data_IF_904552084253
#
_entry.id   IF_904552084253
#
_cell.length_a   1.000
_cell.length_b   1.000
_cell.length_c   1.000
_cell.angle_alpha   90.00
_cell.angle_beta   90.00
_cell.angle_gamma   90.00
#
_symmetry.space_group_name_H-M   'P 1'
#
loop_
_entity.id
_entity.type
_entity.pdbx_description
1 polymer ?
#
# COMPACT_ATOMS: atom_id res chain seq x y z
N UNK A 1 -7.73 34.11 30.52
CA UNK A 1 -8.65 35.19 30.33
C UNK A 1 -9.86 35.57 29.33
N UNK A 2 -10.54 34.38 29.36
CA UNK A 2 -11.85 34.82 28.20
C UNK A 2 -12.90 36.36 29.12
N UNK A 3 -12.15 37.34 28.23
CA UNK A 3 -12.88 38.72 28.36
C UNK A 3 -14.75 38.49 27.78
N UNK A 4 -15.58 38.53 28.23
CA UNK A 4 -17.08 38.02 28.07
C UNK A 4 -17.13 39.19 26.88
N UNK A 5 -18.28 38.63 26.14
CA UNK A 5 -18.36 39.68 24.62
C UNK A 5 -19.40 40.64 25.29
N UNK A 6 -19.86 41.08 26.27
CA UNK A 6 -20.90 42.15 26.88
C UNK A 6 -19.89 43.21 26.82
N UNK A 7 -18.73 42.98 27.51
CA UNK A 7 -17.59 44.45 27.67
C UNK A 7 -17.43 45.30 26.53
N UNK A 8 -17.49 44.38 25.32
CA UNK A 8 -17.11 45.21 24.11
C UNK A 8 -18.17 45.46 23.96
N UNK A 9 -19.12 45.64 23.77
CA UNK A 9 -20.67 46.10 23.00
C UNK A 9 -21.42 47.24 24.04
N UNK A 10 -20.80 47.34 25.39
CA UNK A 10 -21.55 48.60 25.94
C UNK A 10 -22.84 48.30 26.54
N UNK A 11 -23.39 47.12 26.52
CA UNK A 11 -24.80 47.02 27.15
C UNK A 11 -25.40 47.37 28.12
N UNK A 12 -25.61 48.36 29.24
CA UNK A 12 -26.10 48.18 30.69
C UNK A 12 -26.96 46.68 31.20
N UNK A 13 -26.57 46.35 31.88
CA UNK A 13 -26.81 45.28 32.79
C UNK A 13 -28.17 45.21 33.75
N UNK A 14 -29.30 44.61 33.68
CA UNK A 14 -30.30 44.55 34.45
C UNK A 14 -29.64 42.89 35.41
N UNK A 15 -29.60 43.22 36.64
CA UNK A 15 -29.29 42.50 37.89
C UNK A 15 -30.30 40.95 37.52
N UNK A 16 -29.38 39.60 37.52
CA UNK A 16 -29.84 38.32 38.25
C UNK A 16 -28.65 37.49 38.67
N UNK A 17 -28.02 37.58 39.75
CA UNK A 17 -27.80 35.70 40.27
C UNK A 17 -26.42 35.30 39.53
N UNK A 18 -25.32 34.97 40.12
CA UNK A 18 -24.06 34.60 39.30
C UNK A 18 -24.29 32.73 39.73
N UNK A 19 -23.70 32.32 38.72
CA UNK A 19 -22.99 30.53 38.93
C UNK A 19 -21.53 30.82 38.80
N UNK A 20 -21.23 29.25 39.31
CA UNK A 20 -19.39 29.67 39.48
C UNK A 20 -18.77 29.22 38.23
N UNK A 21 -17.06 29.37 38.73
CA UNK A 21 -15.98 29.75 37.51
C UNK A 21 -15.51 28.94 36.93
N UNK A 22 -15.70 28.28 35.53
CA UNK A 22 -15.13 27.53 34.98
C UNK A 22 -13.50 27.85 34.59
N UNK A 23 -12.35 27.34 34.94
CA UNK A 23 -10.93 27.43 35.04
C UNK A 23 -10.62 27.23 33.78
N UNK A 24 -9.73 28.97 33.31
CA UNK A 24 -9.31 28.84 31.57
C UNK A 24 -7.98 27.87 31.82
N UNK A 25 -7.84 27.09 30.83
CA UNK A 25 -7.25 26.53 30.25
C UNK A 25 -6.10 27.64 29.87
N UNK A 26 -4.52 27.39 30.00
CA UNK A 26 -3.87 28.34 29.14
C UNK A 26 -3.73 27.37 27.69
N UNK A 27 -3.42 28.36 26.34
CA UNK A 27 -2.88 27.64 25.06
C UNK A 27 -1.35 27.59 25.83
N UNK A 28 -0.66 26.69 25.18
CA UNK A 28 0.79 26.26 24.88
C UNK A 28 1.48 27.25 24.46
N UNK A 29 2.66 27.71 24.95
CA UNK A 29 3.25 29.08 24.25
C UNK A 29 4.05 28.11 23.18
N UNK A 30 4.77 29.08 22.26
CA UNK A 30 5.52 28.16 20.69
C UNK A 30 6.71 27.94 21.45
N UNK A 31 7.26 26.46 20.94
CA UNK A 31 8.52 26.09 21.05
C UNK A 31 9.50 26.59 20.83
N UNK A 32 10.52 26.97 22.08
CA UNK A 32 11.53 28.09 22.11
C UNK A 32 12.39 27.77 20.33
N UNK A 33 12.73 28.59 20.01
CA UNK A 33 13.19 29.29 18.80
C UNK A 33 12.92 29.46 17.52
N UNK A 34 11.19 29.81 17.21
CA UNK A 34 10.73 30.12 16.14
C UNK A 34 10.07 31.63 16.30
N UNK A 35 10.03 32.23 15.82
CA UNK A 35 9.38 33.43 15.98
C UNK A 35 7.56 33.63 16.18
N UNK A 36 7.19 34.12 16.60
CA UNK A 36 6.03 33.59 16.75
C UNK A 36 4.59 33.97 15.46
N UNK A 37 5.53 35.05 14.61
CA UNK A 37 4.75 35.04 13.06
C UNK A 37 4.66 33.87 12.57
N UNK A 38 6.39 33.49 12.39
CA UNK A 38 6.54 32.40 11.19
C UNK A 38 6.01 30.70 12.00
N UNK A 39 5.43 31.13 13.02
CA UNK A 39 4.30 29.53 13.95
C UNK A 39 3.15 29.90 13.12
N UNK A 40 2.75 31.50 13.26
CA UNK A 40 1.01 31.56 12.36
C UNK A 40 0.99 31.27 11.35
N UNK A 41 2.30 31.90 10.75
CA UNK A 41 2.77 31.34 8.95
C UNK A 41 2.82 30.11 8.45
N UNK A 42 3.05 29.15 9.46
CA UNK A 42 3.16 27.65 8.93
C UNK A 42 2.04 27.40 9.40
N UNK A 43 0.69 27.39 9.22
CA UNK A 43 -0.75 26.50 9.79
C UNK A 43 -0.87 25.91 9.20
N UNK A 44 -1.53 24.69 10.05
CA UNK A 44 -1.83 23.14 9.73
C UNK A 44 -1.54 22.35 8.49
N UNK A 45 -0.77 23.01 7.90
CA UNK A 45 -0.12 22.19 6.20
C UNK A 45 1.14 21.38 6.28
N UNK A 46 1.41 20.64 7.86
CA UNK A 46 2.12 19.49 7.81
C UNK A 46 2.21 18.33 7.29
N UNK A 47 3.00 17.70 6.26
CA UNK A 47 2.42 16.38 5.70
C UNK A 47 2.35 15.03 7.12
N UNK A 48 1.51 14.62 7.38
CA UNK A 48 1.31 13.57 8.21
C UNK A 48 2.70 12.62 8.27
N UNK A 49 3.78 12.64 8.70
CA UNK A 49 4.80 11.65 9.29
C UNK A 49 3.73 10.67 9.70
N UNK A 50 3.30 9.78 8.97
CA UNK A 50 2.71 8.26 9.22
C UNK A 50 3.76 7.23 9.35
N UNK A 51 4.45 6.96 10.96
CA UNK A 51 5.06 5.82 11.07
C UNK A 51 3.45 5.11 11.68
N UNK A 52 3.05 4.05 11.08
CA UNK A 52 1.65 3.59 11.73
C UNK A 52 2.71 2.29 12.78
N UNK A 53 2.57 2.24 13.89
CA UNK A 53 3.18 1.63 15.19
C UNK A 53 1.95 1.18 15.56
N UNK A 54 1.33 0.24 15.33
CA UNK A 54 -0.01 -0.48 15.95
C UNK A 54 -0.13 -0.05 17.15
N UNK A 55 -1.33 1.12 17.37
CA UNK A 55 -2.17 0.77 18.37
C UNK A 55 -2.15 1.01 20.11
N UNK A 56 -0.43 1.11 20.14
CA UNK A 56 -0.50 1.92 21.34
C UNK A 56 -0.05 3.32 21.81
N UNK A 57 -0.89 3.92 22.04
CA UNK A 57 -0.37 5.67 21.76
C UNK A 57 1.06 5.78 22.35
N UNK A 58 2.18 6.20 21.47
CA UNK A 58 3.25 7.19 21.60
C UNK A 58 2.81 8.21 22.86
N UNK A 59 2.63 8.09 23.81
CA UNK A 59 2.46 8.69 24.69
C UNK A 59 2.69 8.42 26.55
N UNK A 60 3.57 7.14 26.43
CA UNK A 60 4.30 6.28 27.69
C UNK A 60 4.55 7.66 28.36
N UNK A 61 4.70 8.94 28.94
CA UNK A 61 5.33 9.20 30.08
C UNK A 61 7.08 8.68 30.30
N UNK A 62 8.14 8.95 29.73
CA UNK A 62 9.22 8.43 29.94
C UNK A 62 9.08 8.20 31.35
N UNK A 63 9.23 6.97 31.90
CA UNK A 63 9.12 6.34 33.56
C UNK A 63 10.38 7.15 33.85
N UNK A 64 11.05 8.37 34.47
CA UNK A 64 11.75 9.23 34.85
C UNK A 64 12.03 8.66 36.13
N UNK A 65 11.02 7.79 36.92
CA UNK A 65 11.73 7.37 38.21
C UNK A 65 11.89 6.07 38.17
N UNK A 66 12.22 5.34 37.15
CA UNK A 66 12.82 4.08 37.23
C UNK A 66 14.54 4.15 37.46
N UNK A 67 15.15 3.32 38.27
CA UNK A 67 16.66 3.70 38.43
C UNK A 67 17.17 3.15 36.82
N UNK A 68 18.05 3.75 36.44
CA UNK A 68 18.61 3.57 34.85
C UNK A 68 19.66 2.39 35.53
N UNK A 69 18.77 0.94 34.21
CA UNK A 69 19.75 -0.27 34.21
C UNK A 69 21.10 0.08 34.21
N UNK A 70 21.98 -0.45 34.92
CA UNK A 70 23.68 -0.87 35.43
C UNK A 70 24.29 -1.55 34.08
N UNK A 71 25.32 -0.94 33.41
CA UNK A 71 25.34 -1.69 32.16
C UNK A 71 27.32 -1.94 32.56
N UNK A 72 27.59 -3.12 32.34
CA UNK A 72 28.91 -3.14 32.54
C UNK A 72 29.55 -4.13 31.38
N UNK A 73 30.56 -3.87 30.98
CA UNK A 73 31.41 -4.19 29.66
C UNK A 73 31.90 -5.86 30.24
N UNK A 74 31.16 -7.06 30.49
CA UNK A 74 31.60 -8.63 30.83
C UNK A 74 32.55 -8.81 29.86
N UNK A 75 33.74 -9.66 29.80
CA UNK A 75 34.46 -10.62 29.13
C UNK A 75 33.74 -11.56 28.69
N UNK A 76 33.74 -12.19 27.53
CA UNK A 76 33.52 -13.57 26.97
C UNK A 76 33.85 -14.25 25.89
N UNK A 77 34.16 -15.52 26.06
CA UNK A 77 35.16 -16.52 25.13
C UNK A 77 33.36 -16.89 23.94
N UNK A 78 33.43 -17.54 23.06
CA UNK A 78 32.78 -17.61 21.80
C UNK A 78 33.10 -18.98 21.36
N UNK A 79 32.77 -20.15 22.05
CA UNK A 79 32.69 -21.46 21.72
C UNK A 79 32.56 -21.87 20.31
N UNK A 80 31.84 -21.14 19.22
CA UNK A 80 31.57 -21.50 18.04
C UNK A 80 33.14 -21.12 17.00
N UNK A 81 34.33 -19.90 17.94
CA UNK A 81 35.07 -19.63 16.74
C UNK A 81 36.51 -21.06 17.64
N UNK A 82 37.08 -20.88 16.75
CA UNK A 82 38.50 -21.94 17.01
C UNK A 82 40.08 -20.87 17.90
N UNK A 83 39.47 -19.55 17.55
CA UNK A 83 40.28 -19.32 18.14
C UNK A 83 40.19 -18.92 19.93
N UNK A 84 40.99 -18.74 20.69
CA UNK A 84 40.56 -18.34 22.17
C UNK A 84 40.49 -16.74 22.10
N UNK A 85 40.42 -16.36 21.46
CA UNK A 85 39.40 -14.99 21.55
C UNK A 85 38.97 -14.07 22.51
N UNK A 86 39.15 -13.53 23.23
CA UNK A 86 38.07 -12.63 24.45
C UNK A 86 37.60 -11.74 23.92
N UNK A 87 36.51 -11.64 23.88
CA UNK A 87 35.43 -10.60 23.19
C UNK A 87 34.87 -9.74 24.21
N UNK A 88 34.27 -8.63 24.20
CA UNK A 88 33.45 -8.02 25.42
C UNK A 88 31.96 -7.79 24.71
N UNK A 89 31.20 -7.45 25.44
CA UNK A 89 29.91 -7.36 25.56
C UNK A 89 28.70 -6.23 26.57
N UNK A 90 28.57 -5.55 26.22
CA UNK A 90 27.44 -5.11 27.56
C UNK A 90 26.48 -6.04 28.11
N UNK A 91 25.90 -6.25 29.52
CA UNK A 91 25.13 -6.78 29.94
C UNK A 91 24.32 -6.17 31.01
N UNK A 92 23.29 -6.19 31.06
CA UNK A 92 22.25 -5.62 31.75
C UNK A 92 22.74 -6.19 33.95
N UNK A 93 23.08 -5.29 34.40
CA UNK A 93 22.87 -5.68 35.92
C UNK A 93 24.22 -4.96 37.04
N UNK A 94 23.97 -5.00 38.35
CA UNK A 94 25.02 -4.72 39.31
C UNK A 94 25.57 -6.68 39.27
N UNK A 95 26.98 -6.65 39.73
CA UNK A 95 28.11 -7.34 39.55
C UNK A 95 27.90 -9.17 39.85
N UNK A 96 26.49 -8.74 40.69
CA UNK A 96 26.17 -10.18 41.34
C UNK A 96 26.13 -11.58 40.43
N UNK A 97 25.49 -11.40 39.37
CA UNK A 97 25.01 -12.36 38.86
C UNK A 97 25.73 -12.96 37.53
N UNK A 98 27.36 -12.40 37.60
CA UNK A 98 28.60 -12.83 37.16
C UNK A 98 29.05 -14.16 37.73
N UNK A 99 28.45 -14.59 38.65
CA UNK A 99 28.71 -16.07 39.18
C UNK A 99 28.53 -17.13 38.85
N UNK A 100 28.08 -17.10 37.55
CA UNK A 100 27.95 -18.13 36.82
C UNK A 100 28.16 -17.96 35.79
N UNK A 101 29.52 -18.17 35.32
CA UNK A 101 30.40 -17.44 33.59
C UNK A 101 28.46 -18.76 32.88
N UNK A 102 28.27 -17.86 31.86
CA UNK A 102 27.35 -18.98 31.58
C UNK A 102 28.61 -19.69 30.85
N UNK A 103 27.83 -21.03 31.02
CA UNK A 103 28.53 -22.53 29.93
C UNK A 103 29.13 -21.85 28.38
N UNK A 104 27.91 -21.51 28.03
CA UNK A 104 28.18 -20.90 26.74
C UNK A 104 27.71 -19.62 26.35
N UNK A 105 28.05 -18.74 25.33
CA UNK A 105 27.99 -17.46 24.68
C UNK A 105 26.55 -18.00 24.25
N UNK A 106 25.48 -17.18 24.42
CA UNK A 106 24.46 -17.14 23.91
C UNK A 106 24.06 -17.31 22.12
N UNK A 107 24.82 -16.42 21.85
CA UNK A 107 25.04 -16.78 20.05
C UNK A 107 25.46 -17.74 19.60
N UNK A 108 26.35 -18.23 20.22
CA UNK A 108 26.88 -20.08 19.62
C UNK A 108 26.14 -20.43 18.87
N UNK A 109 24.53 -20.62 19.46
CA UNK A 109 23.86 -21.57 18.74
C UNK A 109 23.30 -21.28 17.44
N UNK A 110 23.68 -19.83 17.27
CA UNK A 110 23.69 -19.27 15.41
C UNK A 110 24.52 -19.89 14.70
N UNK A 111 25.56 -20.45 15.14
CA UNK A 111 26.95 -21.35 14.47
C UNK A 111 26.35 -21.87 13.60
N UNK A 112 25.37 -22.27 12.65
CA UNK A 112 25.14 -23.19 12.07
C UNK A 112 26.08 -23.17 10.31
N UNK A 113 26.63 -24.75 10.65
CA UNK A 113 26.96 -24.74 9.22
C UNK A 113 26.03 -26.21 8.39
N UNK A 114 26.55 -26.01 6.97
CA UNK A 114 25.23 -26.81 5.99
C UNK A 114 26.16 -27.89 6.40
N UNK A 115 25.45 -29.22 6.34
CA UNK A 115 25.86 -30.78 6.03
C UNK A 115 26.53 -30.51 4.02
N UNK A 116 27.25 -30.55 3.81
CA UNK A 116 28.31 -31.20 2.37
C UNK A 116 28.37 -32.06 2.07
N UNK A 117 27.26 -32.73 1.12
CA UNK A 117 27.32 -34.14 0.96
C UNK A 117 28.76 -34.69 0.25
N UNK A 118 29.47 -35.82 0.60
CA UNK A 118 30.65 -36.05 0.19
C UNK A 118 30.39 -37.46 -0.73
N UNK A 119 31.26 -37.16 -1.74
CA UNK A 119 31.16 -38.38 -2.70
C UNK A 119 32.25 -39.38 -2.74
N UNK A 120 32.06 -40.47 -3.41
CA UNK A 120 33.33 -40.99 -3.68
C UNK A 120 33.71 -41.01 -5.01
N UNK A 121 35.13 -41.61 -5.31
CA UNK A 121 35.24 -42.31 -7.01
C UNK A 121 34.53 -43.25 -7.77
N UNK A 122 33.46 -43.46 -7.12
CA UNK A 122 32.94 -44.92 -7.95
C UNK A 122 31.72 -44.00 -7.83
N UNK A 123 31.11 -43.01 -7.01
CA UNK A 123 29.78 -42.47 -7.05
C UNK A 123 29.40 -41.34 -8.02
N UNK A 124 31.19 -40.56 -8.19
CA UNK A 124 31.49 -40.12 -9.28
C UNK A 124 31.27 -40.24 -10.77
N UNK A 125 32.14 -41.82 -10.82
CA UNK A 125 32.12 -41.90 -12.43
C UNK A 125 30.57 -42.68 -12.41
N UNK A 126 29.46 -42.75 -11.33
CA UNK A 126 28.44 -43.62 -12.13
C UNK A 126 27.29 -42.52 -12.15
N UNK A 127 27.20 -41.70 -11.29
CA UNK A 127 26.50 -40.47 -10.88
C UNK A 127 26.40 -39.20 -11.55
N UNK A 128 27.77 -38.54 -11.63
CA UNK A 128 28.24 -37.08 -11.58
C UNK A 128 28.76 -37.11 -12.50
N UNK A 129 29.20 -37.76 -13.70
CA UNK A 129 30.10 -37.49 -14.85
C UNK A 129 29.16 -36.46 -15.52
N UNK A 130 29.40 -35.20 -15.98
CA UNK A 130 28.90 -34.18 -17.19
C UNK A 130 30.09 -33.41 -17.80
N UNK A 131 29.71 -33.56 -19.16
CA UNK A 131 30.41 -33.23 -20.32
C UNK A 131 31.02 -32.06 -19.97
N UNK A 132 30.51 -30.76 -19.63
CA UNK A 132 30.94 -30.05 -19.57
C UNK A 132 31.56 -29.20 -18.07
N UNK A 133 32.06 -30.49 -16.93
CA UNK A 133 32.47 -30.12 -16.16
C UNK A 133 33.77 -31.42 -16.13
N UNK A 134 34.97 -30.93 -15.63
CA UNK A 134 35.91 -32.01 -15.06
C UNK A 134 35.70 -32.52 -13.71
N UNK A 135 36.23 -33.58 -13.13
CA UNK A 135 36.58 -33.77 -11.76
C UNK A 135 36.83 -32.87 -10.51
N UNK A 136 38.24 -32.55 -11.47
CA UNK A 136 39.04 -31.49 -10.52
C UNK A 136 37.76 -29.93 -10.20
N UNK A 137 37.53 -29.78 -11.33
CA UNK A 137 37.17 -28.42 -10.87
C UNK A 137 35.37 -28.71 -9.58
N UNK A 138 34.73 -30.32 -10.22
CA UNK A 138 34.03 -30.45 -8.89
C UNK A 138 33.78 -30.60 -7.81
N UNK A 139 35.31 -31.24 -7.80
CA UNK A 139 36.13 -31.75 -6.40
C UNK A 139 36.80 -29.95 -5.78
N UNK A 140 37.12 -29.20 -6.45
CA UNK A 140 37.38 -27.56 -5.77
C UNK A 140 35.64 -27.01 -6.17
N UNK A 141 34.97 -27.46 -6.21
CA UNK A 141 33.70 -26.52 -5.86
C UNK A 141 33.06 -27.19 -4.86
N UNK A 142 32.86 -28.61 -4.27
CA UNK A 142 32.55 -29.11 -2.72
C UNK A 142 33.76 -29.21 -2.17
N UNK A 143 34.89 -28.67 -2.09
CA UNK A 143 35.88 -28.24 -1.40
C UNK A 143 35.48 -26.79 -0.56
N UNK A 144 35.23 -25.44 -1.44
CA UNK A 144 34.76 -24.19 -1.36
C UNK A 144 33.63 -24.40 -1.01
N UNK A 145 32.61 -25.29 -1.25
CA UNK A 145 31.13 -25.37 -0.75
C UNK A 145 31.36 -25.38 1.10
N UNK A 146 32.49 -26.61 1.43
CA UNK A 146 32.21 -27.13 2.53
C UNK A 146 33.47 -25.81 3.59
N UNK A 147 34.31 -24.97 2.76
CA UNK A 147 34.95 -24.29 3.81
C UNK A 147 34.61 -23.15 3.84
N UNK A 148 33.29 -22.50 2.93
CA UNK A 148 32.38 -21.20 3.30
C UNK A 148 31.32 -21.67 3.34
N UNK A 149 30.54 -22.53 3.48
CA UNK A 149 29.52 -23.42 4.09
C UNK A 149 28.11 -22.77 3.01
N UNK A 150 28.64 -23.10 1.72
CA UNK A 150 27.82 -22.76 0.68
C UNK A 150 27.27 -20.95 0.94
N UNK A 151 28.34 -20.83 0.88
CA UNK A 151 27.95 -19.21 0.92
C UNK A 151 28.44 -18.68 -1.23
N UNK A 152 27.89 -19.27 -1.87
CA UNK A 152 27.85 -19.08 -3.40
C UNK A 152 28.54 -17.69 -3.74
N UNK A 153 28.17 -16.47 -3.36
CA UNK A 153 29.35 -15.18 -3.27
C UNK A 153 30.65 -15.15 -3.51
N UNK A 154 31.05 -16.02 -1.64
CA UNK A 154 32.47 -16.04 -1.61
C UNK A 154 33.04 -17.20 -2.72
N UNK A 155 32.20 -18.25 -2.65
CA UNK A 155 32.57 -19.71 -3.65
C UNK A 155 32.81 -19.17 -4.99
N UNK A 156 32.03 -17.83 -5.25
CA UNK A 156 32.50 -17.41 -7.12
C UNK A 156 33.77 -16.91 -7.00
N UNK A 157 33.70 -15.89 -5.79
CA UNK A 157 35.11 -14.94 -5.77
C UNK A 157 36.02 -15.62 -5.77
N UNK A 158 36.56 -16.84 -4.77
CA UNK A 158 37.14 -17.68 -4.78
C UNK A 158 37.64 -18.90 -5.88
N UNK A 159 36.73 -18.94 -6.80
CA UNK A 159 37.36 -19.67 -8.29
C UNK A 159 37.84 -19.68 -8.50
N UNK A 160 39.08 -20.39 -8.40
CA UNK A 160 40.68 -20.61 -9.53
C UNK A 160 40.22 -20.05 -10.78
N UNK A 161 41.36 -19.24 -11.05
CA UNK A 161 41.39 -18.52 -12.00
C UNK A 161 41.75 -19.27 -13.52
N UNK A 162 42.43 -20.52 -13.10
CA UNK A 162 42.61 -21.53 -14.24
C UNK A 162 41.79 -22.13 -14.24
N UNK A 163 40.44 -22.56 -14.02
CA UNK A 163 39.42 -23.39 -14.18
C UNK A 163 38.54 -22.34 -15.12
N UNK A 164 37.67 -23.31 -16.18
CA UNK A 164 36.68 -22.34 -16.96
C UNK A 164 35.52 -21.11 -16.22
N UNK A 165 35.44 -20.07 -16.35
CA UNK A 165 35.05 -19.17 -15.92
C UNK A 165 33.55 -19.61 -15.86
N UNK A 166 32.93 -19.39 -14.55
CA UNK A 166 31.41 -20.10 -14.21
C UNK A 166 30.60 -18.96 -13.86
N UNK A 167 29.23 -18.36 -13.84
CA UNK A 167 28.50 -17.71 -12.95
C UNK A 167 28.08 -18.44 -11.76
N UNK A 168 27.66 -17.40 -11.21
CA UNK A 168 27.16 -18.37 -9.44
C UNK A 168 26.20 -18.77 -10.11
N UNK A 169 25.91 -18.79 -10.78
CA UNK A 169 24.04 -19.93 -11.08
C UNK A 169 24.75 -20.57 -11.53
N UNK A 170 25.73 -21.16 -12.34
CA UNK A 170 26.42 -22.26 -12.69
C UNK A 170 26.93 -23.54 -12.06
N UNK A 171 27.64 -22.64 -11.38
CA UNK A 171 28.38 -23.49 -10.02
C UNK A 171 27.10 -23.85 -8.89
N UNK A 172 26.26 -23.41 -8.39
CA UNK A 172 24.71 -23.61 -7.59
C UNK A 172 23.94 -24.73 -8.57
N UNK A 173 23.84 -24.48 -9.88
CA UNK A 173 23.36 -25.97 -10.45
C UNK A 173 24.52 -27.39 -10.50
N UNK A 174 25.30 -26.86 -10.36
CA UNK A 174 26.32 -28.07 -9.98
C UNK A 174 26.32 -28.68 -9.00
N UNK A 175 26.31 -27.68 -7.99
CA UNK A 175 26.47 -28.31 -6.42
C UNK A 175 24.82 -29.25 -6.07
N UNK A 176 23.73 -28.31 -6.59
CA UNK A 176 22.67 -29.13 -6.76
C UNK A 176 22.36 -30.28 -7.27
N UNK A 177 22.61 -30.36 -8.66
CA UNK A 177 22.98 -31.55 -9.42
C UNK A 177 23.43 -33.09 -8.43
N UNK A 178 24.63 -32.37 -7.77
CA UNK A 178 25.41 -33.47 -7.47
C UNK A 178 24.40 -33.59 -5.83
N UNK A 179 24.32 -32.85 -4.71
CA UNK A 179 23.61 -33.37 -3.97
C UNK A 179 22.05 -34.10 -4.24
N UNK A 180 21.88 -33.85 -5.55
CA UNK A 180 20.16 -34.59 -5.79
C UNK A 180 20.49 -36.38 -6.25
N UNK A 181 21.86 -35.98 -6.86
CA UNK A 181 22.23 -37.56 -7.68
C UNK A 181 22.45 -38.01 -6.29
N UNK A 182 23.35 -37.67 -5.83
CA UNK A 182 23.86 -38.15 -3.89
C UNK A 182 22.70 -38.91 -3.31
N UNK A 183 21.85 -38.02 -3.29
CA UNK A 183 20.56 -38.29 -2.20
C UNK A 183 19.56 -39.72 -3.14
N UNK A 184 19.65 -38.92 -4.29
CA UNK A 184 18.89 -40.10 -4.99
C UNK A 184 19.61 -41.33 -4.76
N UNK A 185 20.72 -41.46 -4.93
CA UNK A 185 21.78 -42.83 -4.65
C UNK A 185 21.73 -43.55 -3.56
N UNK A 186 21.68 -42.69 -2.89
CA UNK A 186 21.32 -43.01 -0.96
C UNK A 186 19.80 -43.75 -0.72
N UNK A 187 18.98 -43.37 -1.53
CA UNK A 187 17.81 -43.36 -1.11
C UNK A 187 16.70 -41.92 -0.16
N UNK A 188 17.72 -41.36 0.04
CA UNK A 188 17.42 -39.93 0.78
C UNK A 188 16.71 -39.01 0.04
N UNK A 189 15.88 -37.90 0.67
CA UNK A 189 14.85 -37.63 0.22
C UNK A 189 15.63 -36.19 -0.83
N UNK A 190 15.53 -35.94 -1.74
CA UNK A 190 16.00 -35.17 -2.84
C UNK A 190 15.09 -33.44 -2.69
N UNK A 191 13.92 -33.50 -1.88
CA UNK A 191 12.57 -32.49 -1.99
C UNK A 191 13.66 -30.91 -1.39
N UNK A 192 13.31 -29.97 -2.26
CA UNK A 192 13.95 -28.94 -2.19
C UNK A 192 15.53 -28.20 -2.44
N UNK A 193 16.16 -29.57 -3.61
CA UNK A 193 17.05 -29.90 -4.14
C UNK A 193 17.02 -29.01 -5.49
N UNK A 194 15.90 -29.34 -5.83
CA UNK A 194 15.78 -28.56 -7.33
C UNK A 194 16.07 -27.50 -7.98
N UNK A 195 17.21 -26.67 -8.43
CA UNK A 195 17.80 -25.36 -8.89
C UNK A 195 17.45 -25.96 -10.58
N UNK A 196 16.90 -24.91 -11.17
CA UNK A 196 16.95 -24.38 -12.83
C UNK A 196 17.57 -23.06 -13.06
N UNK A 197 18.67 -23.15 -13.31
CA UNK A 197 19.51 -22.85 -13.99
C UNK A 197 19.03 -21.82 -15.46
N UNK A 198 18.11 -22.14 -15.85
CA UNK A 198 17.30 -21.27 -16.79
C UNK A 198 16.71 -20.05 -16.45
N UNK A 199 15.51 -20.60 -15.15
CA UNK A 199 14.99 -19.43 -14.15
C UNK A 199 16.15 -18.61 -13.24
N UNK A 200 16.61 -19.12 -13.15
CA UNK A 200 17.47 -18.29 -12.00
C UNK A 200 18.70 -17.56 -12.75
N UNK A 201 19.27 -17.81 -13.97
CA UNK A 201 19.59 -16.73 -14.70
C UNK A 201 18.52 -15.38 -15.47
N UNK A 202 17.48 -16.13 -15.73
CA UNK A 202 16.57 -14.98 -16.28
C UNK A 202 15.56 -13.88 -15.08
N UNK A 203 15.86 -14.57 -14.07
CA UNK A 203 15.55 -13.98 -12.79
C UNK A 203 16.65 -13.35 -11.99
N UNK A 204 17.79 -13.29 -12.05
CA UNK A 204 18.99 -12.64 -12.50
C UNK A 204 18.74 -11.55 -12.84
N UNK A 205 18.65 -11.55 -14.28
CA UNK A 205 18.80 -10.75 -15.05
C UNK A 205 17.64 -9.67 -15.22
N UNK A 206 16.56 -9.98 -14.86
CA UNK A 206 15.38 -9.18 -14.33
C UNK A 206 15.42 -8.57 -13.33
N UNK A 207 16.35 -8.79 -12.03
CA UNK A 207 16.54 -7.98 -11.16
C UNK A 207 17.90 -6.98 -11.64
N UNK A 208 18.64 -7.29 -12.01
CA UNK A 208 19.48 -6.26 -12.67
C UNK A 208 18.97 -5.36 -13.34
N UNK A 209 17.70 -5.38 -14.23
CA UNK A 209 17.32 -4.73 -15.31
C UNK A 209 16.27 -3.70 -14.34
N UNK A 210 15.98 -4.33 -13.01
CA UNK A 210 15.13 -3.56 -12.02
C UNK A 210 15.52 -2.55 -11.32
N UNK A 211 17.01 -2.50 -10.88
CA UNK A 211 18.24 -2.02 -10.18
C UNK A 211 18.92 -1.33 -10.73
N UNK A 212 18.99 -1.21 -12.02
CA UNK A 212 19.71 -0.42 -13.18
C UNK A 212 18.75 0.73 -13.39
N UNK A 213 16.95 0.76 -13.21
CA UNK A 213 16.63 1.39 -13.62
C UNK A 213 16.63 2.65 -13.02
N UNK A 214 16.25 4.02 -13.92
CA UNK A 214 16.49 4.90 -13.31
C UNK A 214 15.24 5.80 -13.31
N UNK A 215 14.95 6.82 -12.17
CA UNK A 215 13.47 7.18 -11.77
C UNK A 215 12.64 7.56 -12.87
N UNK A 216 13.56 8.32 -13.93
CA UNK A 216 12.66 8.99 -15.07
C UNK A 216 11.90 7.61 -15.76
N UNK A 217 12.33 6.76 -16.17
CA UNK A 217 11.68 5.31 -16.96
C UNK A 217 11.11 4.83 -15.71
N UNK A 218 10.93 5.09 -14.35
CA UNK A 218 9.84 4.90 -13.43
C UNK A 218 8.47 5.91 -13.76
N UNK A 219 8.86 6.69 -13.93
CA UNK A 219 7.35 7.61 -14.15
C UNK A 219 6.86 7.46 -15.40
N UNK A 220 7.69 7.25 -16.50
CA UNK A 220 7.47 6.90 -17.93
C UNK A 220 6.25 5.69 -18.12
N UNK A 221 6.75 4.62 -17.25
CA UNK A 221 6.43 3.29 -17.80
C UNK A 221 4.74 3.24 -16.57
N UNK A 222 5.09 4.43 -15.35
CA UNK A 222 3.95 4.39 -14.65
C UNK A 222 2.92 5.51 -15.55
N UNK A 223 3.08 5.75 -16.46
CA UNK A 223 1.78 6.93 -17.24
C UNK A 223 1.84 5.86 -18.34
N UNK A 224 2.32 5.23 -18.70
CA UNK A 224 2.09 4.18 -19.61
C UNK A 224 1.12 3.40 -18.97
N UNK A 225 1.58 3.14 -17.79
CA UNK A 225 0.12 1.82 -17.04
C UNK A 225 -0.85 2.51 -16.91
N UNK A 226 -0.84 3.74 -17.02
CA UNK A 226 -2.30 4.46 -16.66
C UNK A 226 -3.19 4.62 -17.74
N UNK A 227 -2.34 5.01 -19.19
CA UNK A 227 -2.92 5.16 -20.39
C UNK A 227 -3.50 3.58 -20.91
N UNK A 228 -2.66 2.74 -20.86
CA UNK A 228 -3.06 1.29 -21.23
C UNK A 228 -4.61 1.05 -20.39
N UNK A 229 -4.43 1.28 -18.94
CA UNK A 229 -5.36 0.83 -18.63
C UNK A 229 -6.59 1.89 -18.98
N UNK A 230 -6.55 2.93 -19.54
CA UNK A 230 -7.68 4.26 -19.87
C UNK A 230 -7.75 3.26 -20.66
N UNK A 231 -7.35 2.86 -22.14
CA UNK A 231 -7.75 2.37 -23.13
C UNK A 231 -8.49 1.15 -23.38
N UNK A 232 -8.03 -0.03 -21.82
CA UNK A 232 -8.53 -1.29 -21.58
C UNK A 232 -10.13 -0.91 -21.43
N UNK A 233 -10.33 0.63 -20.53
CA UNK A 233 -11.54 0.75 -19.96
C UNK A 233 -12.39 1.59 -21.04
N UNK A 234 -11.77 2.34 -22.05
CA UNK A 234 -12.50 2.71 -23.12
C UNK A 234 -12.80 1.72 -23.73
N UNK A 235 -11.94 0.71 -24.46
CA UNK A 235 -12.05 -0.72 -25.32
C UNK A 235 -13.50 -1.15 -24.57
N UNK A 236 -13.48 -1.84 -23.36
CA UNK A 236 -14.71 -2.23 -22.74
C UNK A 236 -15.93 -1.21 -22.83
N UNK A 237 -16.14 -0.22 -22.79
CA UNK A 237 -17.13 0.89 -23.29
C UNK A 237 -17.63 0.45 -24.32
N UNK A 238 -16.40 0.83 -25.36
CA UNK A 238 -17.00 0.78 -26.81
C UNK A 238 -17.52 -0.69 -27.24
N UNK A 239 -16.76 -1.92 -26.72
CA UNK A 239 -17.77 -3.48 -26.92
C UNK A 239 -18.62 -2.97 -26.55
N UNK A 240 -19.25 -2.72 -25.28
CA UNK A 240 -20.24 -2.33 -24.66
C UNK A 240 -21.60 -1.83 -25.35
N UNK A 241 -20.87 -0.60 -26.12
CA UNK A 241 -21.71 0.34 -26.86
C UNK A 241 -21.73 -0.77 -28.07
N UNK A 242 -20.93 -0.96 -28.84
CA UNK A 242 -21.17 -1.84 -30.07
C UNK A 242 -22.47 -2.98 -30.00
N UNK A 243 -22.40 -3.72 -28.91
CA UNK A 243 -23.08 -4.64 -28.35
C UNK A 243 -24.72 -4.22 -28.07
N UNK A 244 -24.73 -2.55 -27.76
CA UNK A 244 -26.07 -2.46 -27.53
C UNK A 244 -26.56 -2.23 -28.88
N UNK A 245 -25.66 -1.22 -29.75
CA UNK A 245 -26.27 -0.51 -31.44
C UNK A 245 -26.65 -1.69 -32.04
N UNK A 246 -25.89 -2.97 -31.99
CA UNK A 246 -25.97 -4.40 -32.32
C UNK A 246 -27.92 -4.71 -32.16
N UNK A 247 -27.74 -4.77 -30.50
CA UNK A 247 -29.06 -5.22 -30.27
C UNK A 247 -30.30 -4.38 -30.78
N UNK A 248 -29.92 -2.82 -30.95
CA UNK A 248 -31.41 -2.04 -31.48
C UNK A 248 -31.14 -2.11 -32.50
N UNK A 249 -29.94 -2.37 -33.43
CA UNK A 249 -30.37 -1.93 -35.09
C UNK A 249 -30.50 -4.02 -35.78
N UNK A 250 -30.96 -4.78 -34.23
CA UNK A 250 -31.74 -6.08 -34.99
C UNK A 250 -32.94 -5.56 -35.10
N UNK A 251 -33.66 -5.09 -36.37
CA UNK A 251 -34.77 -5.07 -36.74
C UNK A 251 -35.62 -6.50 -36.22
N UNK A 252 -36.57 -6.63 -35.54
CA UNK A 252 -37.22 -7.75 -36.02
C UNK A 252 -37.27 -7.88 -37.62
N UNK A 253 -36.98 -9.14 -37.98
CA UNK A 253 -37.20 -9.88 -39.06
C UNK A 253 -38.80 -9.61 -39.23
N UNK A 254 -39.24 -8.41 -40.28
CA UNK A 254 -40.46 -9.14 -40.76
C UNK A 254 -40.75 -10.44 -41.23
N UNK A 255 -41.82 -11.62 -40.51
CA UNK A 255 -42.48 -12.82 -40.31
C UNK A 255 -43.46 -12.89 -41.63
N UNK A 256 -44.15 -11.49 -42.59
CA UNK A 256 -45.49 -11.72 -42.88
C UNK A 256 -45.57 -10.48 -44.35
N UNK A 257 -45.90 -11.09 -45.10
CA UNK A 257 -46.27 -10.13 -46.03
C UNK A 257 -47.21 -8.71 -45.59
N UNK A 258 -46.88 -7.73 -46.23
CA UNK A 258 -47.33 -6.23 -46.10
C UNK A 258 -48.85 -5.81 -46.31
N UNK A 259 -49.68 -7.19 -47.18
CA UNK A 259 -50.73 -7.00 -46.90
C UNK A 259 -52.00 -7.00 -46.50
N UNK A 260 -51.57 -7.94 -45.16
CA UNK A 260 -51.97 -8.05 -43.59
C UNK A 260 -52.16 -6.78 -42.62
N UNK A 261 -51.34 -5.60 -43.25
CA UNK A 261 -51.32 -4.30 -42.42
C UNK A 261 -51.71 -3.26 -43.36
N UNK A 262 -52.61 -3.74 -44.59
CA UNK A 262 -52.70 -2.39 -45.19
C UNK A 262 -54.20 -2.06 -44.48
N UNK A 263 -54.88 -2.99 -43.78
CA UNK A 263 -56.40 -2.62 -43.44
C UNK A 263 -56.41 -1.71 -42.02
N UNK A 264 -56.99 -0.91 -41.40
CA UNK A 264 -56.99 -0.48 -40.39
C UNK A 264 -57.14 -1.44 -39.17
N UNK A 265 -57.60 -2.36 -39.24
CA UNK A 265 -57.29 -3.60 -38.54
C UNK A 265 -55.89 -3.87 -38.13
N UNK A 266 -55.69 -4.34 -38.97
CA UNK A 266 -54.20 -4.89 -39.49
C UNK A 266 -53.34 -3.84 -38.93
N UNK A 267 -53.38 -2.70 -39.44
CA UNK A 267 -52.11 -1.45 -38.20
C UNK A 267 -52.25 -1.27 -37.10
N UNK A 268 -53.83 -1.60 -36.52
CA UNK A 268 -54.01 -1.58 -34.83
C UNK A 268 -53.40 -3.13 -34.47
N UNK A 269 -53.78 -3.85 -35.12
CA UNK A 269 -52.86 -5.57 -34.29
C UNK A 269 -51.35 -5.38 -34.45
N UNK A 270 -50.98 -5.01 -35.46
CA UNK A 270 -49.37 -4.43 -35.40
C UNK A 270 -48.86 -3.59 -34.69
N UNK A 271 -49.64 -2.24 -34.27
CA UNK A 271 -48.98 -1.87 -33.39
C UNK A 271 -49.21 -2.42 -31.57
N UNK A 272 -50.12 -2.81 -31.70
CA UNK A 272 -50.57 -3.72 -30.14
C UNK A 272 -48.97 -4.66 -29.83
N UNK A 273 -48.90 -5.50 -31.15
CA UNK A 273 -47.71 -6.50 -30.95
C UNK A 273 -46.34 -5.96 -31.07
N UNK A 274 -46.11 -4.33 -31.84
CA UNK A 274 -45.03 -3.61 -31.62
C UNK A 274 -45.00 -2.95 -29.63
N UNK A 275 -46.10 -2.50 -29.32
CA UNK A 275 -46.18 -1.89 -27.82
C UNK A 275 -45.95 -3.34 -26.36
N UNK A 276 -46.18 -4.85 -27.30
CA UNK A 276 -45.96 -5.98 -26.22
C UNK A 276 -44.80 -6.47 -26.19
N UNK A 277 -44.28 -6.09 -27.24
CA UNK A 277 -42.82 -6.82 -28.21
C UNK A 277 -41.60 -6.12 -27.25
N UNK A 278 -42.13 -4.49 -27.23
CA UNK A 278 -41.26 -3.27 -26.49
C UNK A 278 -41.35 -3.70 -25.02
N UNK A 279 -42.35 -3.39 -23.96
CA UNK A 279 -42.89 -3.96 -23.10
C UNK A 279 -41.90 -5.29 -23.10
N UNK A 280 -41.87 -6.42 -23.81
CA UNK A 280 -41.28 -7.44 -23.39
C UNK A 280 -39.92 -7.46 -23.28
N UNK A 281 -39.45 -6.85 -23.95
CA UNK A 281 -37.90 -6.61 -24.04
C UNK A 281 -37.31 -5.53 -22.95
N UNK A 282 -38.22 -4.48 -23.02
CA UNK A 282 -37.63 -4.14 -21.26
C UNK A 282 -37.93 -4.80 -20.05
N UNK A 283 -38.85 -5.52 -20.20
CA UNK A 283 -39.16 -6.84 -18.42
C UNK A 283 -37.88 -7.87 -18.36
N UNK A 284 -37.30 -8.33 -20.15
CA UNK A 284 -36.29 -8.44 -19.97
C UNK A 284 -34.79 -7.83 -19.50
N UNK A 285 -34.93 -6.23 -20.05
CA UNK A 285 -33.69 -5.64 -19.72
C UNK A 285 -33.33 -5.68 -18.22
N UNK A 286 -34.62 -5.60 -17.10
CA UNK A 286 -34.67 -5.57 -15.96
C UNK A 286 -34.16 -7.25 -15.28
N UNK A 287 -34.57 -7.91 -15.96
CA UNK A 287 -34.31 -8.97 -15.84
C UNK A 287 -32.75 -10.28 -15.97
N UNK A 288 -31.75 -9.23 -17.15
CA UNK A 288 -31.20 -9.47 -16.92
C UNK A 288 -30.13 -9.19 -15.55
N UNK A 289 -29.16 -10.00 -14.40
CA UNK A 289 -28.42 -9.83 -13.97
C UNK A 289 -27.40 -8.87 -14.77
N UNK A 290 -26.83 -7.26 -14.88
CA UNK A 290 -25.43 -7.51 -15.06
C UNK A 290 -24.23 -8.43 -15.08
N UNK A 291 -23.61 -9.15 -15.73
CA UNK A 291 -22.65 -10.06 -15.94
C UNK A 291 -22.08 -10.07 -14.71
N UNK A 292 -22.36 -10.78 -13.78
CA UNK A 292 -21.63 -10.87 -12.57
C UNK A 292 -20.41 -11.48 -13.26
N UNK A 293 -19.09 -10.89 -12.88
CA UNK A 293 -17.99 -11.46 -12.98
C UNK A 293 -18.02 -12.90 -12.47
N UNK A 294 -17.49 -13.89 -13.49
CA UNK A 294 -17.70 -15.29 -12.82
C UNK A 294 -16.63 -15.49 -11.70
N UNK A 295 -17.67 -15.24 -10.51
CA UNK A 295 -16.61 -15.65 -9.41
C UNK A 295 -16.17 -16.96 -9.67
N UNK A 296 -15.00 -17.06 -9.98
CA UNK A 296 -14.32 -18.52 -10.30
C UNK A 296 -14.72 -19.47 -8.67
N UNK A 297 -15.39 -20.60 -8.70
CA UNK A 297 -15.90 -21.31 -7.75
C UNK A 297 -14.74 -21.86 -7.14
N UNK A 298 -14.19 -21.27 -6.81
CA UNK A 298 -12.29 -22.44 -5.59
C UNK A 298 -13.01 -23.51 -5.38
N UNK A 299 -12.93 -24.46 -5.27
CA UNK A 299 -13.32 -25.62 -4.87
C UNK A 299 -12.78 -25.64 -3.56
N UNK A 300 -12.88 -25.49 -2.41
CA UNK A 300 -12.77 -25.53 -1.11
C UNK A 300 -11.99 -26.96 -0.99
N UNK A 301 -10.49 -27.18 -0.87
CA UNK A 301 -9.94 -28.07 -0.32
C UNK A 301 -10.31 -29.13 0.65
N UNK A 302 -10.57 -30.40 0.65
CA UNK A 302 -10.78 -30.52 1.97
C UNK A 302 -9.60 -30.56 3.22
N UNK A 303 -10.45 -30.90 4.28
CA UNK A 303 -9.38 -30.69 5.98
C UNK A 303 -7.91 -31.81 5.65
N UNK A 304 -8.28 -33.13 4.42
CA UNK A 304 -6.63 -33.82 4.14
C UNK A 304 -6.30 -32.91 3.22
N UNK A 305 -6.46 -32.72 1.71
CA UNK A 305 -5.51 -31.70 1.33
C UNK A 305 -5.35 -30.40 1.69
N UNK A 306 -5.42 -29.91 2.69
CA UNK A 306 -5.58 -28.45 3.09
C UNK A 306 -3.80 -28.83 4.26
N UNK A 307 -3.75 -30.04 5.00
CA UNK A 307 -2.90 -30.02 5.80
C UNK A 307 -1.50 -30.75 4.82
N UNK A 308 -1.34 -31.61 3.56
CA UNK A 308 -0.66 -31.88 2.59
C UNK A 308 -0.29 -30.76 2.07
N UNK A 309 -0.98 -29.42 1.87
CA UNK A 309 -0.50 -28.40 1.20
C UNK A 309 -0.41 -27.00 1.63
N UNK A 310 -0.43 -27.34 3.61
CA UNK A 310 0.27 -26.71 4.22
C UNK A 310 -0.37 -25.11 4.40
N UNK A 311 -1.62 -24.95 3.91
CA UNK A 311 -2.23 -23.97 4.30
C UNK A 311 -3.43 -24.12 5.39
N UNK A 312 -2.87 -22.89 5.99
CA UNK A 312 -3.86 -22.63 7.35
C UNK A 312 -4.10 -20.84 6.92
N UNK A 313 -5.76 -21.12 7.17
CA UNK A 313 -6.01 -19.56 7.25
C UNK A 313 -6.51 -19.11 8.41
N UNK A 314 -5.55 -18.07 8.55
CA UNK A 314 -5.07 -17.04 9.61
C UNK A 314 -5.87 -15.76 8.79
N UNK A 315 -6.91 -15.34 10.06
CA UNK A 315 -7.50 -13.99 9.91
C UNK A 315 -8.15 -13.88 8.54
N UNK A 316 -9.79 -13.09 8.52
CA UNK A 316 -10.33 -12.46 7.65
C UNK A 316 -9.58 -11.20 7.94
N UNK A 317 -8.90 -10.78 6.33
CA UNK A 317 -8.61 -9.83 5.89
C UNK A 317 -9.79 -9.16 4.81
N UNK A 318 -9.96 -8.22 5.60
CA UNK A 318 -11.07 -7.11 4.41
C UNK A 318 -10.83 -6.78 3.20
N UNK A 319 -11.45 -7.88 2.38
CA UNK A 319 -10.99 -7.89 0.81
C UNK A 319 -11.51 -5.93 0.47
N UNK A 320 -10.37 -5.27 0.05
CA UNK A 320 -10.20 -4.20 -0.55
C UNK A 320 -9.12 -2.87 -0.30
N UNK A 321 -8.58 -1.98 -0.95
CA UNK A 321 -8.05 -1.19 -0.81
C UNK A 321 -9.04 0.23 -0.19
N UNK A 322 -8.60 0.50 1.40
CA UNK A 322 -9.61 1.38 2.02
C UNK A 322 -8.84 2.82 1.52
N UNK A 323 -9.52 3.79 0.90
CA UNK A 323 -9.09 5.45 0.74
C UNK A 323 -8.90 5.62 2.37
N UNK A 324 -8.15 6.78 2.42
CA UNK A 324 -8.34 7.56 3.93
C UNK A 324 -9.16 7.80 4.80
N UNK A 325 -10.44 8.33 3.45
CA UNK A 325 -11.41 9.01 3.88
C UNK A 325 -12.62 8.06 4.13
N UNK A 326 -12.52 6.42 3.84
CA UNK A 326 -13.32 5.93 4.64
C UNK A 326 -12.78 5.24 5.93
N UNK A 327 -11.65 5.41 6.03
CA UNK A 327 -11.83 4.96 7.77
C UNK A 327 -11.74 6.17 8.58
N UNK A 328 -12.28 7.22 8.40
CA UNK A 328 -12.66 8.91 9.09
C UNK A 328 -13.49 7.86 10.55
N UNK A 329 -13.13 8.25 11.70
CA UNK A 329 -14.14 7.93 12.64
C UNK A 329 -15.21 8.70 12.61
N UNK A 330 -16.54 7.85 12.01
CA UNK A 330 -17.76 8.30 12.08
C UNK A 330 -17.99 10.04 13.00
N UNK A 331 -18.07 10.99 12.86
CA UNK A 331 -18.53 11.99 13.92
C UNK A 331 -20.04 11.10 14.89
N UNK A 332 -19.89 11.15 15.86
CA UNK A 332 -21.13 11.22 17.15
C UNK A 332 -22.09 11.56 16.39
N UNK A 333 -23.17 11.29 16.49
CA UNK A 333 -24.35 12.07 15.66
C UNK A 333 -24.86 13.22 16.39
N UNK A 334 -24.26 13.38 17.54
CA UNK A 334 -24.39 14.87 18.37
C UNK A 334 -23.56 15.85 17.92
N UNK A 335 -22.51 15.66 17.10
CA UNK A 335 -21.29 16.70 16.68
C UNK A 335 -21.72 16.67 15.32
N UNK A 336 -22.10 15.80 14.57
CA UNK A 336 -22.66 16.13 13.60
C UNK A 336 -23.65 17.12 13.24
N UNK A 337 -24.80 16.80 14.30
CA UNK A 337 -25.74 17.49 14.36
C UNK A 337 -25.47 18.73 14.73
N UNK A 338 -24.45 19.48 15.41
CA UNK A 338 -23.98 20.47 15.59
C UNK A 338 -23.12 20.92 14.64
N UNK A 339 -22.04 20.37 14.10
CA UNK A 339 -21.72 21.13 12.41
C UNK A 339 -22.89 21.52 11.80
N UNK A 340 -23.83 20.81 11.61
CA UNK A 340 -24.83 20.82 10.70
C UNK A 340 -25.40 22.25 10.70
N UNK A 341 -25.36 22.47 12.19
CA UNK A 341 -26.20 23.78 12.37
C UNK A 341 -25.12 25.22 12.05
N UNK A 342 -23.69 24.88 12.70
CA UNK A 342 -22.76 26.12 12.71
C UNK A 342 -23.34 26.10 11.05
N UNK A 343 -22.44 25.35 10.29
CA UNK A 343 -22.65 25.52 8.69
C UNK A 343 -23.66 26.00 8.19
N UNK A 344 -25.24 25.51 8.58
CA UNK A 344 -26.04 26.49 8.16
C UNK A 344 -26.03 28.02 8.53
N UNK A 345 -25.92 28.50 9.73
CA UNK A 345 -25.49 30.02 10.24
C UNK A 345 -24.47 30.36 9.46
N UNK A 346 -22.96 29.77 9.01
CA UNK A 346 -22.59 30.38 8.33
C UNK A 346 -22.83 30.91 6.92
N UNK A 347 -23.68 29.75 6.25
CA UNK A 347 -23.80 29.84 4.67
C UNK A 347 -24.95 30.96 5.06
N UNK A 348 -26.11 31.06 6.16
CA UNK A 348 -27.08 32.56 5.47
C UNK A 348 -26.00 33.79 6.51
N UNK A 349 -25.20 33.67 7.35
CA UNK A 349 -24.38 35.04 7.12
C UNK A 349 -23.44 35.62 6.08
N UNK A 350 -23.36 34.35 4.84
CA UNK A 350 -22.36 34.67 4.07
C UNK A 350 -23.78 35.05 2.92
N UNK A 351 -24.65 34.91 2.86
CA UNK A 351 -25.94 35.53 2.01
C UNK A 351 -26.36 36.94 2.65
N UNK A 352 -26.13 36.74 3.57
CA UNK A 352 -26.66 38.38 4.54
C UNK A 352 -25.30 39.52 4.18
N UNK A 353 -24.04 39.01 4.13
CA UNK A 353 -22.65 39.65 3.35
C UNK A 353 -22.88 39.53 2.31
N UNK A 354 -23.21 38.77 1.58
CA UNK A 354 -23.68 39.49 -0.29
C UNK A 354 -24.43 40.32 -0.52
N UNK A 355 -25.70 40.31 0.35
CA UNK A 355 -26.90 41.01 -0.44
C UNK A 355 -26.24 42.54 0.02
N UNK A 356 -25.58 42.71 1.80
CA UNK A 356 -24.89 43.92 1.91
C UNK A 356 -23.86 44.25 0.92
N UNK A 357 -23.20 43.64 0.04
CA UNK A 357 -22.27 43.80 -0.72
C UNK A 357 -22.99 44.96 -2.02
N UNK A 358 -24.31 43.64 -2.31
CA UNK A 358 -24.69 44.14 -3.54
C UNK A 358 -25.31 45.77 -3.32
N UNK A 359 -26.07 45.84 -1.60
CA UNK A 359 -26.53 47.35 -1.68
C UNK A 359 -25.48 48.52 -1.42
N UNK A 360 -24.08 47.79 -1.24
CA UNK A 360 -23.50 49.30 -0.95
C UNK A 360 -22.65 49.42 -2.01
N UNK A 361 -22.42 48.32 -3.21
CA UNK A 361 -21.96 48.89 -4.60
C UNK A 361 -22.83 49.63 -5.37
N UNK A 362 -24.22 49.07 -5.24
CA UNK A 362 -25.58 50.61 -5.70
C UNK A 362 -25.48 51.85 -5.13
N UNK A 363 -25.30 51.59 -3.98
CA UNK A 363 -24.87 53.03 -3.36
C UNK A 363 -23.83 53.85 -3.53
N UNK A 364 -22.65 52.51 -4.11
CA UNK A 364 -21.53 53.71 -4.48
C UNK A 364 -21.72 54.08 -5.96
N UNK A 365 -22.61 53.23 -7.20
CA UNK A 365 -22.85 53.52 -8.55
C UNK A 365 -23.88 54.71 -8.44
N UNK A 366 -24.79 55.08 -7.25
CA UNK A 366 -25.55 55.96 -7.08
C UNK A 366 -24.50 57.59 -6.76
N UNK A 367 -23.44 57.26 -6.14
CA UNK A 367 -22.52 58.38 -5.26
C UNK A 367 -21.19 58.82 -6.82
N UNK A 368 -20.91 57.54 -7.39
CA UNK A 368 -19.92 58.00 -8.70
C UNK A 368 -21.18 58.54 -9.50
N UNK A 369 -22.33 58.32 -9.69
CA UNK A 369 -23.14 59.21 -11.14
C UNK A 369 -23.33 60.57 -10.33
N UNK A 370 -23.89 60.96 -9.18
CA UNK A 370 -23.99 62.15 -8.46
C UNK A 370 -22.64 63.23 -8.84
N UNK A 371 -21.25 62.65 -8.48
CA UNK A 371 -20.12 63.16 -8.57
C UNK A 371 -19.78 63.30 -9.96
N UNK A 372 -20.10 62.42 -10.93
CA UNK A 372 -19.74 62.81 -12.46
C UNK A 372 -21.23 64.49 -12.84
N UNK A 373 -21.96 64.43 -12.33
CA UNK A 373 -23.08 65.39 -12.60
C UNK A 373 -22.65 66.84 -11.78
N UNK A 374 -22.32 66.74 -10.61
CA UNK A 374 -21.39 67.93 -9.81
C UNK A 374 -19.97 68.60 -10.50
N UNK A 375 -19.54 67.77 -11.42
CA UNK A 375 -18.29 67.68 -12.02
C UNK A 375 -18.47 68.37 -13.37
N UNK A 376 -19.92 68.44 -14.01
CA UNK A 376 -20.29 69.07 -15.07
C UNK A 376 -20.30 70.24 -14.47
N UNK A 377 -18.96 71.35 -16.23
CA UNK A 377 -19.23 73.04 -15.68
C UNK A 377 -20.68 73.59 -15.97
N UNK A 378 -21.00 73.81 -14.86
CA UNK A 378 -22.12 74.76 -15.29
C UNK A 378 -22.52 75.87 -16.63
N UNK A 379 -23.18 75.35 -17.52
CA UNK A 379 -23.26 75.93 -18.72
C UNK A 379 -23.71 77.73 -18.11
N UNK A 380 -22.60 78.22 -18.29
CA UNK A 380 -22.69 79.66 -18.25
C UNK A 380 -23.85 80.55 -18.74
N UNK A 381 -25.41 80.77 -18.61
CA UNK A 381 -26.10 81.24 -19.36
C UNK A 381 -25.40 83.11 -19.30
N UNK A 382 -25.23 82.95 -20.49
CA UNK A 382 -24.83 84.75 -21.13
C UNK A 382 -25.38 84.60 -22.54
#
# INVERSE_FOLDING_TARGET
MASDVRDVLGIPSSSLAAGPPQKKQKPNGPAKGVSRELYNLLGDNLPPTVAQHSGQPFKEKPRFKQKAVSWVRAPFKNGARQDDLVLRHWIRGPVTDLETPAEHYHFEVFNKHPDVAQYSSEEYATFLERPDWTREETDVLMDLCKQWDCRFVVVHDRWPSDFKQRSQEQLKDRYYSICTALYASRGQSTDGLHYDLAREEARKKYLEELFKRTPDEVEEENKLIIESRRLEAAEKQLALQKQELLRTLETPQSTGSIAQHMSSQGLAALAQGMLTADKQKTKKKQLEPASASAKQRYRKLSPREQREHGVTWHEKLSSGAFLRSQKTVALKQTVATKVLTVMQELVRRFDLLQSKIATLLEAKRVVDKAEQVSDSPAAVIS
#
